data_IF_374600861092
#
_entry.id   IF_374600861092
#
_cell.length_a   1.000
_cell.length_b   1.000
_cell.length_c   1.000
_cell.angle_alpha   90.00
_cell.angle_beta   90.00
_cell.angle_gamma   90.00
#
_symmetry.space_group_name_H-M   'P 1'
#
loop_
_entity.id
_entity.type
_entity.pdbx_description
1 polymer ?
#
# COMPACT_ATOMS: atom_id res chain seq x y z
N UNK A 1 5.15 8.69 -14.08
CA UNK A 1 4.92 9.58 -13.21
C UNK A 1 4.23 9.60 -12.66
N UNK A 2 4.14 9.84 -11.55
CA UNK A 2 2.42 9.37 -10.50
C UNK A 2 1.57 10.11 -10.68
N UNK A 3 0.04 9.44 -11.04
CA UNK A 3 -0.44 10.69 -11.40
C UNK A 3 -1.46 10.88 -9.73
N UNK A 4 -1.42 12.45 -9.78
CA UNK A 4 -1.90 12.65 -8.26
C UNK A 4 -3.40 12.84 -8.05
N UNK A 5 -4.28 12.49 -9.19
CA UNK A 5 -5.77 11.97 -9.30
C UNK A 5 -6.05 10.48 -9.07
N UNK A 6 -4.92 9.61 -8.89
CA UNK A 6 -4.86 8.28 -8.89
C UNK A 6 -5.35 7.81 -7.58
N UNK A 7 -6.04 6.55 -7.60
CA UNK A 7 -6.48 5.72 -6.18
C UNK A 7 -4.80 5.86 -5.31
N UNK A 8 -3.85 5.02 -5.70
CA UNK A 8 -2.71 5.25 -5.01
C UNK A 8 -2.43 6.50 -4.62
N UNK A 9 -2.11 7.12 -4.67
CA UNK A 9 -1.95 8.73 -4.21
C UNK A 9 -2.74 9.18 -3.30
N UNK A 10 -4.45 9.09 -3.78
CA UNK A 10 -5.09 9.45 -2.91
C UNK A 10 -5.35 8.87 -1.92
N UNK A 11 -5.27 7.20 -1.71
CA UNK A 11 -4.85 6.51 -0.78
C UNK A 11 -4.07 7.41 0.32
N UNK A 12 -2.84 7.34 0.00
CA UNK A 12 -2.00 7.55 0.67
C UNK A 12 -2.00 9.02 1.45
N UNK A 13 -2.55 10.15 0.20
CA UNK A 13 -2.86 11.56 0.97
C UNK A 13 -3.99 11.29 2.35
N UNK A 14 -4.95 10.80 2.16
CA UNK A 14 -5.93 10.38 2.84
C UNK A 14 -5.08 10.07 4.37
N UNK A 15 -4.01 9.31 4.60
CA UNK A 15 -3.72 8.93 5.64
C UNK A 15 -2.21 9.63 6.20
N UNK A 16 -1.80 10.47 5.10
CA UNK A 16 -0.57 10.85 5.68
C UNK A 16 -0.56 11.57 6.81
N UNK A 17 -1.48 12.68 6.90
CA UNK A 17 -0.90 13.61 8.12
C UNK A 17 -1.58 12.73 9.38
N UNK A 18 -1.72 11.76 9.58
CA UNK A 18 -2.31 11.01 10.62
C UNK A 18 -0.52 9.89 11.04
N UNK A 19 -0.23 9.53 10.23
CA UNK A 19 1.31 8.96 9.99
C UNK A 19 2.49 10.01 10.17
N UNK A 20 2.27 10.92 9.97
CA UNK A 20 3.01 11.61 10.26
C UNK A 20 2.68 12.51 11.80
N UNK A 21 2.03 11.85 12.43
CA UNK A 21 2.01 12.80 14.09
C UNK A 21 1.90 11.12 15.04
N UNK A 22 1.85 10.51 14.49
CA UNK A 22 1.54 9.02 15.37
C UNK A 22 2.15 7.85 14.71
N UNK A 23 2.45 6.73 15.83
CA UNK A 23 3.52 5.68 15.17
C UNK A 23 2.43 4.66 14.54
N UNK A 24 2.66 4.94 13.53
CA UNK A 24 1.73 3.71 12.51
C UNK A 24 2.43 2.98 11.31
N UNK A 25 3.74 2.91 11.69
CA UNK A 25 4.93 2.04 10.82
C UNK A 25 4.28 0.39 10.79
N UNK A 26 4.80 0.03 9.87
CA UNK A 26 4.37 -1.68 9.08
C UNK A 26 5.94 -1.46 8.77
N UNK A 27 6.12 -3.38 9.72
CA UNK A 27 7.46 -3.57 9.40
C UNK A 27 7.19 -5.17 8.23
N UNK A 28 6.60 -4.79 6.59
CA UNK A 28 6.54 -5.79 6.01
C UNK A 28 8.16 -7.38 6.74
N UNK A 29 7.26 -8.74 6.68
CA UNK A 29 7.74 -9.63 6.62
C UNK A 29 8.93 -9.78 5.19
N UNK A 30 10.08 -11.06 5.40
CA UNK A 30 10.74 -10.94 4.06
C UNK A 30 9.83 -11.85 3.12
N UNK A 31 10.00 -11.69 1.58
CA UNK A 31 9.44 -12.28 0.33
C UNK A 31 9.92 -13.78 0.89
N UNK A 32 8.20 -14.37 0.80
CA UNK A 32 8.05 -15.76 0.56
C UNK A 32 8.04 -16.39 -0.75
N UNK A 33 8.73 -17.20 -1.13
CA UNK A 33 9.04 -17.77 -2.25
C UNK A 33 7.15 -19.00 -2.09
N UNK A 34 7.18 -19.79 -0.61
CA UNK A 34 5.86 -20.92 -0.59
C UNK A 34 5.14 -20.43 0.57
N UNK A 35 3.57 -20.66 0.63
CA UNK A 35 3.35 -20.73 1.67
C UNK A 35 1.85 -19.15 1.25
N UNK A 36 0.96 -18.68 2.46
CA UNK A 36 -0.12 -18.15 1.93
C UNK A 36 0.35 -16.57 1.34
N UNK A 37 1.56 -16.16 1.80
CA UNK A 37 1.95 -14.58 1.83
C UNK A 37 2.96 -14.86 0.36
N UNK A 38 3.13 -15.53 -0.29
CA UNK A 38 3.81 -15.86 -2.02
C UNK A 38 3.30 -15.43 -2.97
N UNK A 39 1.86 -15.10 -2.73
CA UNK A 39 1.02 -14.30 -3.91
C UNK A 39 1.51 -12.99 -3.67
N UNK A 40 1.34 -12.41 -2.46
CA UNK A 40 1.27 -10.89 -2.57
C UNK A 40 1.90 -9.85 -3.21
N UNK A 41 1.07 -9.18 -3.70
CA UNK A 41 1.19 -7.96 -4.80
C UNK A 41 1.55 -6.52 -4.45
N UNK A 42 2.17 -5.40 -4.89
CA UNK A 42 1.89 -4.28 -4.42
C UNK A 42 0.71 -3.54 -4.27
N UNK A 43 0.58 -2.84 -2.96
CA UNK A 43 -0.67 -2.27 -2.84
C UNK A 43 -1.07 -1.06 -3.84
N UNK A 44 0.29 -0.85 -4.86
CA UNK A 44 -0.08 0.24 -5.91
C UNK A 44 -1.14 -0.36 -6.76
N UNK A 45 -0.79 -1.41 -7.20
CA UNK A 45 -1.73 -2.65 -8.34
C UNK A 45 -2.63 -2.94 -7.60
N UNK A 46 -2.47 -3.05 -6.64
CA UNK A 46 -4.29 -3.38 -5.69
C UNK A 46 -5.24 -2.34 -6.05
N UNK A 47 -5.06 -1.57 -5.38
CA UNK A 47 -5.28 0.19 -6.32
C UNK A 47 -5.94 0.63 -7.34
N UNK A 48 -5.33 0.30 -8.15
CA UNK A 48 -5.03 0.54 -9.70
C UNK A 48 -6.16 -0.68 -10.27
N UNK A 49 -6.07 -1.68 -9.71
CA UNK A 49 -7.47 -2.76 -10.18
C UNK A 49 -8.68 -2.77 -9.22
N UNK A 50 -8.74 -1.42 -8.42
CA UNK A 50 -10.02 -1.71 -7.55
C UNK A 50 -10.36 -2.41 -6.58
N UNK A 51 -9.22 -3.33 -6.44
CA UNK A 51 -9.01 -3.96 -5.33
C UNK A 51 -8.64 -3.87 -3.97
N UNK A 52 -9.21 -4.29 -3.03
CA UNK A 52 -8.95 -3.64 -1.57
C UNK A 52 -7.82 -3.93 -1.21
N UNK A 53 -7.15 -2.80 -0.67
CA UNK A 53 -5.52 -2.59 -0.45
C UNK A 53 -5.14 -2.46 1.17
#
# INVERSE_FOLDING_TARGET
MVELEGAPFKKFASVREDWALKNCYISPGPIQFVGPSSNAVSHTLLLELGAPA
#
